data_IF_540864430903
#
_entry.id   IF_540864430903
#
_cell.length_a   1.000
_cell.length_b   1.000
_cell.length_c   1.000
_cell.angle_alpha   90.00
_cell.angle_beta   90.00
_cell.angle_gamma   90.00
#
_symmetry.space_group_name_H-M   'P 1'
#
loop_
_entity.id
_entity.type
_entity.pdbx_description
1 polymer ?
#
# COMPACT_ATOMS: atom_id res chain seq x y z
N UNK A 1 30.23 -12.75 43.02
CA UNK A 1 29.07 -12.58 42.56
C UNK A 1 29.47 -10.75 41.82
N UNK A 2 29.29 -11.04 40.80
CA UNK A 2 28.99 -10.00 39.68
C UNK A 2 29.18 -10.68 38.27
N UNK A 3 27.47 -11.55 37.86
CA UNK A 3 27.21 -11.57 36.49
C UNK A 3 26.03 -11.77 36.51
N UNK A 4 24.69 -11.65 36.78
CA UNK A 4 23.70 -11.67 36.24
C UNK A 4 22.85 -10.46 35.75
N UNK A 5 23.38 -9.74 34.95
CA UNK A 5 22.67 -7.84 34.62
C UNK A 5 22.95 -8.20 33.27
N UNK A 6 23.64 -8.92 32.18
CA UNK A 6 23.59 -8.82 30.65
C UNK A 6 22.30 -9.16 30.48
N UNK A 7 21.45 -10.66 30.56
CA UNK A 7 20.92 -11.12 29.97
C UNK A 7 19.12 -10.86 29.76
N UNK A 8 19.30 -9.46 30.58
CA UNK A 8 17.64 -9.28 30.26
C UNK A 8 17.36 -8.03 29.04
N UNK A 9 18.48 -7.76 28.47
CA UNK A 9 18.64 -6.85 27.32
C UNK A 9 18.17 -7.38 26.20
N UNK A 10 18.49 -8.74 25.77
CA UNK A 10 18.48 -9.42 24.98
C UNK A 10 16.94 -9.96 24.69
N UNK A 11 16.03 -10.01 25.30
CA UNK A 11 14.88 -10.20 24.61
C UNK A 11 14.29 -9.38 24.53
N UNK A 12 13.99 -8.48 24.83
CA UNK A 12 13.19 -7.23 24.65
C UNK A 12 13.38 -6.46 23.36
N UNK A 13 14.44 -7.12 22.29
CA UNK A 13 14.63 -6.60 20.77
C UNK A 13 13.74 -8.00 20.06
N UNK A 14 13.65 -9.16 20.62
CA UNK A 14 13.03 -9.89 19.71
C UNK A 14 11.46 -9.73 19.79
N UNK A 15 10.97 -9.12 20.88
CA UNK A 15 9.28 -8.55 20.78
C UNK A 15 9.21 -7.70 20.11
N UNK A 16 9.62 -6.36 19.92
CA UNK A 16 9.69 -5.32 18.48
C UNK A 16 9.42 -6.06 17.24
N UNK A 17 9.82 -7.19 17.05
CA UNK A 17 10.13 -8.08 15.80
C UNK A 17 8.83 -8.64 14.78
N UNK A 18 8.31 -8.80 16.11
CA UNK A 18 6.86 -10.14 16.44
C UNK A 18 5.77 -9.26 16.24
N UNK A 19 5.77 -7.97 16.59
CA UNK A 19 4.64 -7.14 16.70
C UNK A 19 4.76 -6.41 15.37
N UNK A 20 5.86 -6.26 14.34
CA UNK A 20 5.34 -5.74 13.05
C UNK A 20 4.34 -7.20 12.07
N UNK A 21 4.45 -8.34 12.29
CA UNK A 21 4.00 -8.90 11.65
C UNK A 21 1.74 -9.31 12.54
N UNK A 22 1.77 -8.62 13.62
CA UNK A 22 0.73 -8.64 14.31
C UNK A 22 -0.30 -7.23 14.33
N UNK A 23 0.10 -6.27 13.04
CA UNK A 23 -1.27 -5.71 13.01
C UNK A 23 -2.29 -6.11 12.06
N UNK A 24 -3.28 -7.29 13.06
CA UNK A 24 -3.87 -7.70 12.02
C UNK A 24 -5.45 -7.24 11.80
N UNK A 25 -5.00 -5.83 11.19
CA UNK A 25 -6.22 -5.60 9.94
C UNK A 25 -6.02 -6.30 8.65
N UNK A 26 -7.52 -6.42 8.36
CA UNK A 26 -7.70 -6.86 7.25
C UNK A 26 -7.87 -5.15 6.05
N UNK A 27 -7.32 -5.28 4.87
CA UNK A 27 -7.35 -4.20 4.06
C UNK A 27 -8.88 -4.23 3.79
N UNK A 28 -9.89 -3.37 3.97
CA UNK A 28 -10.77 -2.76 3.66
C UNK A 28 -10.81 -2.02 1.85
N UNK A 29 -11.61 -2.35 1.16
CA UNK A 29 -11.43 -2.02 0.03
C UNK A 29 -12.64 -0.78 0.15
N UNK A 30 -12.50 -0.02 -0.94
CA UNK A 30 -12.52 1.50 -0.11
C UNK A 30 -13.48 1.41 -2.04
N UNK A 31 -14.67 1.79 -1.49
CA UNK A 31 -15.80 1.43 -2.91
C UNK A 31 -15.51 2.83 -3.62
N UNK A 32 -15.80 4.25 -2.79
CA UNK A 32 -16.03 5.62 -3.28
C UNK A 32 -14.34 6.22 -2.66
N UNK A 33 -13.68 6.31 -3.60
CA UNK A 33 -12.56 6.71 -2.51
C UNK A 33 -12.76 8.19 -2.22
N UNK A 34 -12.51 9.31 -1.20
CA UNK A 34 -12.43 10.06 -0.77
C UNK A 34 -11.55 11.27 -1.50
N UNK A 35 -11.66 12.88 -1.61
CA UNK A 35 -10.93 13.48 -2.28
C UNK A 35 -9.58 13.17 -1.41
N UNK A 36 -9.30 13.24 -0.03
CA UNK A 36 -8.17 13.16 0.38
C UNK A 36 -7.09 11.45 0.17
N UNK A 37 -8.12 10.40 -0.14
CA UNK A 37 -7.45 9.14 -0.60
C UNK A 37 -6.95 9.18 -1.87
N UNK A 38 -7.61 10.14 -2.93
CA UNK A 38 -7.18 10.45 -4.35
C UNK A 38 -5.77 11.21 -4.26
N UNK A 39 -5.98 12.38 -3.47
CA UNK A 39 -4.81 13.11 -2.90
C UNK A 39 -3.66 12.04 -2.94
N UNK A 40 -3.88 11.03 -1.96
CA UNK A 40 -2.52 10.37 -1.13
C UNK A 40 -2.24 9.17 -2.43
N UNK A 41 -3.60 9.02 -3.53
CA UNK A 41 -2.94 8.43 -4.02
C UNK A 41 -1.90 9.15 -5.53
N UNK A 42 -2.21 10.37 -5.70
CA UNK A 42 -1.50 11.54 -7.04
C UNK A 42 -0.28 11.35 -6.05
N UNK A 43 0.20 11.60 -4.86
CA UNK A 43 1.13 11.78 -4.53
C UNK A 43 2.06 10.43 -4.35
N UNK A 44 1.48 9.76 -4.31
CA UNK A 44 2.45 7.54 -4.45
C UNK A 44 3.14 8.17 -6.14
N UNK A 45 1.86 8.69 -6.94
CA UNK A 45 2.08 8.23 -8.58
C UNK A 45 3.68 9.33 -8.70
N UNK A 46 3.48 10.69 -7.91
CA UNK A 46 4.58 11.55 -7.85
C UNK A 46 5.88 10.78 -7.49
N UNK A 47 5.73 10.02 -6.30
CA UNK A 47 7.35 9.31 -6.16
C UNK A 47 7.61 8.26 -7.02
N UNK A 48 6.86 7.55 -7.30
CA UNK A 48 7.49 6.82 -8.74
C UNK A 48 7.72 7.67 -9.64
N UNK A 49 7.33 8.63 -10.21
CA UNK A 49 7.52 9.25 -11.69
C UNK A 49 8.96 10.18 -10.92
N UNK A 50 9.01 9.80 -10.17
CA UNK A 50 10.59 10.45 -9.87
C UNK A 50 11.66 9.89 -9.64
N UNK A 51 11.46 8.71 -9.34
CA UNK A 51 12.51 7.56 -8.66
C UNK A 51 12.83 6.83 -10.37
N UNK A 52 12.04 6.88 -11.62
CA UNK A 52 12.09 6.04 -12.85
C UNK A 52 11.71 7.15 -13.97
N UNK A 53 11.94 7.95 -14.65
CA UNK A 53 11.50 8.85 -15.84
C UNK A 53 10.82 8.07 -16.89
N UNK A 54 11.11 7.00 -17.09
CA UNK A 54 10.19 6.00 -17.95
C UNK A 54 8.66 6.07 -17.63
N UNK A 55 8.80 6.48 -16.34
CA UNK A 55 7.26 6.22 -15.46
C UNK A 55 6.28 7.64 -15.31
N UNK A 56 6.99 8.29 -16.06
CA UNK A 56 6.74 9.61 -16.55
C UNK A 56 4.96 9.99 -17.58
N UNK A 57 4.75 8.76 -17.58
CA UNK A 57 3.66 7.97 -18.29
C UNK A 57 2.81 7.04 -17.67
N UNK A 58 2.63 7.28 -16.13
CA UNK A 58 1.50 6.80 -15.57
C UNK A 58 0.67 7.96 -15.52
N UNK A 59 -0.36 7.63 -17.03
CA UNK A 59 -1.94 8.46 -16.59
C UNK A 59 -2.65 7.45 -16.65
N UNK A 60 -2.88 7.28 -14.96
CA UNK A 60 -4.11 6.18 -15.06
C UNK A 60 -5.76 6.63 -15.44
N UNK A 61 -5.99 5.86 -16.03
CA UNK A 61 -7.39 6.25 -16.66
C UNK A 61 -8.75 5.70 -15.60
N UNK A 62 -8.18 4.80 -14.82
CA UNK A 62 -9.07 3.99 -14.12
C UNK A 62 -8.58 3.34 -12.97
N UNK A 63 -9.44 3.37 -11.79
CA UNK A 63 -9.35 3.20 -10.48
C UNK A 63 -10.14 1.75 -11.13
N UNK A 64 -9.58 -0.01 -10.87
CA UNK A 64 -9.71 -1.02 -10.45
C UNK A 64 -10.57 -1.34 -9.25
N UNK A 65 -9.48 -0.90 -8.13
CA UNK A 65 -9.84 -1.30 -6.65
C UNK A 65 -8.57 -0.42 -5.41
N UNK A 66 -9.59 0.32 -4.60
CA UNK A 66 -8.89 0.97 -3.94
C UNK A 66 -9.06 -0.01 -2.53
N UNK A 67 -7.45 -0.16 -1.56
CA UNK A 67 -7.57 -0.87 -0.36
C UNK A 67 -7.17 -0.40 0.42
N UNK A 68 -7.63 0.18 1.71
CA UNK A 68 -6.83 0.81 2.61
C UNK A 68 -6.40 0.27 3.98
N UNK A 69 -5.75 0.05 4.98
CA UNK A 69 -5.66 -0.20 6.09
C UNK A 69 -4.96 0.66 7.16
N UNK A 70 -5.97 1.63 7.83
CA UNK A 70 -5.75 1.94 8.59
C UNK A 70 -5.12 1.93 10.22
N UNK A 71 -3.99 2.08 10.54
CA UNK A 71 -3.30 1.52 11.64
C UNK A 71 -2.77 2.54 12.56
N UNK A 72 -2.41 2.66 13.69
CA UNK A 72 -2.09 3.91 15.24
C UNK A 72 -1.10 4.84 14.59
N UNK A 73 -0.33 4.36 13.58
CA UNK A 73 1.04 5.56 13.04
C UNK A 73 0.92 5.68 11.82
N UNK A 74 -0.12 5.39 11.13
CA UNK A 74 -0.27 6.28 9.93
C UNK A 74 -1.23 4.73 8.97
N UNK A 75 -1.00 5.17 7.52
CA UNK A 75 -2.21 4.05 6.35
C UNK A 75 -1.33 3.38 5.76
N UNK A 76 -1.85 2.05 5.20
CA UNK A 76 -1.33 1.18 4.26
C UNK A 76 -2.41 1.35 3.18
N UNK A 77 -1.88 1.43 1.98
CA UNK A 77 -2.85 1.47 0.54
C UNK A 77 -2.29 0.74 -0.33
N UNK A 78 -3.53 0.14 -1.07
CA UNK A 78 -2.63 -0.86 -2.39
C UNK A 78 -3.76 -0.69 -3.58
N UNK A 79 -3.44 -0.20 -4.36
CA UNK A 79 -4.35 0.44 -5.17
C UNK A 79 -4.11 -0.27 -6.91
N UNK A 80 -4.79 -0.53 -7.42
CA UNK A 80 -5.04 -1.07 -8.68
C UNK A 80 -5.53 -0.57 -10.00
N UNK A 81 -4.91 -0.16 -10.95
CA UNK A 81 -5.39 0.70 -12.25
C UNK A 81 -4.83 0.31 -13.17
N UNK A 82 -5.50 0.99 -14.28
CA UNK A 82 -5.14 0.83 -15.50
C UNK A 82 -4.75 1.95 -15.89
N UNK A 83 -3.61 1.84 -16.92
CA UNK A 83 -3.05 2.92 -17.42
C UNK A 83 -4.12 3.81 -19.10
N UNK A 84 -3.76 4.28 -19.63
CA UNK A 84 -4.37 4.93 -21.02
C UNK A 84 -4.12 3.76 -22.43
N UNK A 85 -3.18 3.04 -21.99
CA UNK A 85 -2.80 2.09 -23.15
C UNK A 85 -3.57 0.85 -22.54
N UNK A 86 -3.88 0.98 -21.48
CA UNK A 86 -4.71 -0.81 -20.80
C UNK A 86 -3.61 -1.39 -20.15
N UNK A 87 -2.28 -1.66 -20.03
CA UNK A 87 -1.46 -1.91 -19.22
C UNK A 87 -2.25 -2.10 -17.46
N UNK A 88 -2.49 -2.76 -16.77
CA UNK A 88 -2.75 -3.17 -15.67
C UNK A 88 -1.20 -2.92 -14.72
N UNK A 89 -1.52 -1.77 -14.22
CA UNK A 89 -0.50 -1.31 -12.85
C UNK A 89 -1.57 -1.91 -11.42
N UNK A 90 -0.40 -2.17 -10.22
CA UNK A 90 -0.32 -2.51 -8.87
C UNK A 90 0.52 -1.24 -8.22
N UNK A 91 0.12 -0.69 -7.12
CA UNK A 91 0.92 -0.13 -6.15
C UNK A 91 0.60 -0.17 -4.88
N UNK A 92 1.40 0.00 -4.15
CA UNK A 92 1.60 -0.25 -2.88
C UNK A 92 2.23 1.05 -2.13
N UNK A 93 1.62 1.33 -0.66
CA UNK A 93 2.47 2.41 -0.12
C UNK A 93 2.03 2.26 0.99
N UNK A 94 2.64 2.59 1.92
CA UNK A 94 2.45 3.31 3.66
C UNK A 94 2.62 4.45 3.68
N UNK A 95 1.73 5.47 4.60
CA UNK A 95 2.11 6.68 5.14
C UNK A 95 2.74 6.48 6.49
N UNK A 96 3.64 7.29 6.86
CA UNK A 96 3.78 7.43 8.36
C UNK A 96 4.10 9.08 8.76
N UNK A 97 2.94 9.43 9.64
CA UNK A 97 2.81 10.40 9.55
C UNK A 97 2.44 11.42 8.59
N UNK A 98 2.18 12.55 9.07
CA UNK A 98 1.54 13.34 7.88
C UNK A 98 2.41 13.43 6.57
N UNK A 99 3.66 13.30 6.78
CA UNK A 99 4.78 13.60 5.79
C UNK A 99 6.07 12.97 4.98
N UNK A 100 5.75 11.38 5.48
CA UNK A 100 6.39 10.74 5.03
C UNK A 100 5.82 9.22 4.71
N UNK A 101 5.56 9.31 3.45
CA UNK A 101 5.57 8.13 2.62
C UNK A 101 6.42 7.04 2.08
N UNK A 102 5.94 6.06 1.86
CA UNK A 102 7.08 5.04 1.37
C UNK A 102 6.49 3.91 0.59
N UNK A 103 7.24 3.82 -0.46
CA UNK A 103 6.87 3.14 -1.61
C UNK A 103 7.14 1.44 -1.30
N UNK A 104 6.36 0.47 -1.10
CA UNK A 104 5.75 -0.63 -0.74
C UNK A 104 6.53 -1.91 -1.78
N UNK A 105 5.29 -1.29 -2.81
CA UNK A 105 5.47 -2.44 -4.27
C UNK A 105 4.87 -1.53 -5.43
N UNK A 106 5.43 -1.70 -6.55
CA UNK A 106 4.97 -1.50 -7.90
C UNK A 106 4.93 -2.58 -8.97
N UNK A 107 4.22 -2.73 -9.55
CA UNK A 107 4.84 -3.20 -10.63
C UNK A 107 3.39 -3.13 -12.02
N UNK A 108 3.30 -3.12 -12.79
CA UNK A 108 2.68 -2.65 -14.13
C UNK A 108 2.66 -4.13 -14.63
N UNK A 109 2.81 -5.11 -14.68
CA UNK A 109 2.68 -6.62 -15.21
C UNK A 109 1.77 -7.54 -14.42
N UNK A 110 0.81 -6.84 -13.85
CA UNK A 110 -0.42 -7.66 -12.74
C UNK A 110 -0.91 -8.99 -13.89
N UNK A 111 -1.04 -9.91 -13.51
CA UNK A 111 -1.47 -11.40 -14.08
C UNK A 111 -3.02 -11.04 -14.04
N UNK A 112 -3.46 -11.88 -15.16
CA UNK A 112 -4.91 -11.65 -15.65
C UNK A 112 -5.72 -12.15 -14.57
N UNK A 113 -4.84 -13.15 -14.32
CA UNK A 113 -6.14 -13.61 -13.06
C UNK A 113 -5.95 -13.11 -11.82
N UNK A 114 -5.00 -12.34 -11.69
CA UNK A 114 -5.44 -11.18 -10.27
C UNK A 114 -6.35 -10.12 -10.70
N UNK A 115 -6.42 -9.95 -12.09
CA UNK A 115 -6.59 -8.41 -12.68
C UNK A 115 -8.52 -9.20 -12.15
N UNK A 116 -8.95 -10.31 -12.64
CA UNK A 116 -10.36 -10.74 -12.32
C UNK A 116 -10.25 -10.59 -11.12
N UNK A 117 -9.78 -11.23 -10.12
CA UNK A 117 -10.06 -10.98 -9.02
C UNK A 117 -10.21 -10.34 -8.45
N UNK A 118 -9.74 -8.76 -8.63
CA UNK A 118 -10.11 -7.01 -8.06
C UNK A 118 -11.13 -6.80 -8.83
N UNK A 119 -11.43 -7.12 -9.91
CA UNK A 119 -12.55 -6.67 -10.90
C UNK A 119 -14.17 -7.04 -10.49
N UNK A 120 -14.07 -8.64 -10.05
CA UNK A 120 -14.93 -8.95 -9.07
C UNK A 120 -15.44 -8.73 -7.68
N UNK A 121 -13.97 -7.96 -7.13
CA UNK A 121 -14.16 -7.07 -5.68
C UNK A 121 -14.59 -5.68 -6.12
N UNK A 122 -14.39 -4.82 -6.77
CA UNK A 122 -15.31 -4.00 -7.83
C UNK A 122 -16.49 -4.17 -7.70
N UNK A 123 -16.83 -4.93 -8.46
CA UNK A 123 -18.33 -5.49 -8.41
C UNK A 123 -19.57 -5.36 -7.30
N UNK A 124 -18.85 -5.88 -6.11
CA UNK A 124 -19.14 -5.58 -5.05
C UNK A 124 -19.26 -4.52 -4.33
N UNK A 125 -18.63 -3.25 -4.85
CA UNK A 125 -19.57 -2.34 -4.51
C UNK A 125 -19.78 -1.24 -5.29
N UNK A 126 -20.46 -2.08 -6.15
CA UNK A 126 -21.92 -1.29 -6.90
C UNK A 126 -22.75 -2.25 -6.36
N UNK A 127 -23.06 -2.76 -5.27
CA UNK A 127 -24.49 -3.43 -5.38
C UNK A 127 -25.06 -2.84 -3.84
#
# INVERSE_FOLDING_TARGET
MLTAYISILGCVLCLLVADAQSQGGNFQTVCEPTSKEMEEFRKALELIGKDDPTIDTINPKEILSFSKKVGFFGGFYKVYFTLKNGTVCYISWRTYMKWYRKMSEETCNVSNEKVKEVEEAKEKCKT
#
